data_IF_356746170430
#
_entry.id   IF_356746170430
#
_cell.length_a   1.000
_cell.length_b   1.000
_cell.length_c   1.000
_cell.angle_alpha   90.00
_cell.angle_beta   90.00
_cell.angle_gamma   90.00
#
_symmetry.space_group_name_H-M   'P 1'
#
loop_
_entity.id
_entity.type
_entity.pdbx_description
1 polymer ?
#
# COMPACT_ATOMS: atom_id res chain seq x y z
N UNK A 1 -1.13 19.31 -19.62
CA UNK A 1 -2.15 19.47 -18.47
C UNK A 1 -1.10 20.05 -17.42
N UNK A 2 -2.10 21.24 -16.88
CA UNK A 2 -1.27 22.03 -15.58
C UNK A 2 -1.55 20.82 -14.61
N UNK A 3 -0.29 21.15 -13.95
CA UNK A 3 0.33 20.26 -12.45
C UNK A 3 -1.51 20.51 -11.70
N UNK A 4 -2.12 19.79 -11.24
CA UNK A 4 -3.28 19.82 -9.81
C UNK A 4 -2.53 20.48 -8.87
N UNK A 5 -2.67 21.47 -8.04
CA UNK A 5 -2.25 21.50 -6.74
C UNK A 5 -3.11 21.82 -5.38
N UNK A 6 -2.55 21.19 -4.45
CA UNK A 6 -3.86 21.21 -3.25
C UNK A 6 -3.57 22.08 -2.31
N UNK A 7 -4.36 22.52 -1.65
CA UNK A 7 -4.06 23.53 -0.19
C UNK A 7 -5.16 23.41 0.78
N UNK A 8 -5.30 24.05 1.52
CA UNK A 8 -5.97 24.63 2.67
C UNK A 8 -7.22 25.78 1.90
N UNK A 9 -8.41 26.07 2.35
CA UNK A 9 -8.78 27.61 1.70
C UNK A 9 -8.33 28.72 3.26
N UNK A 10 -8.24 29.66 2.75
CA UNK A 10 -7.84 31.26 2.40
C UNK A 10 -9.39 31.99 3.09
N UNK A 11 -9.41 33.24 3.67
CA UNK A 11 -10.43 34.18 3.65
C UNK A 11 -10.83 34.33 2.07
N UNK A 12 -9.64 34.71 1.70
CA UNK A 12 -9.51 35.11 -0.02
C UNK A 12 -10.68 34.30 -1.00
N UNK A 13 -10.47 32.65 -0.55
CA UNK A 13 -11.06 32.19 -2.02
C UNK A 13 -12.42 32.02 -1.38
N UNK A 14 -13.09 32.52 -0.63
CA UNK A 14 -14.80 32.25 -0.71
C UNK A 14 -15.25 32.43 -1.26
N UNK A 15 -15.02 33.64 -1.91
CA UNK A 15 -16.11 33.75 -2.71
C UNK A 15 -16.04 33.25 -4.47
N UNK A 16 -14.78 32.58 -4.59
CA UNK A 16 -14.78 31.48 -5.75
C UNK A 16 -14.69 30.27 -5.19
N UNK A 17 -15.19 29.23 -3.95
CA UNK A 17 -15.65 28.44 -3.33
C UNK A 17 -16.89 28.68 -3.54
N UNK A 18 -18.22 29.73 -3.22
CA UNK A 18 -19.30 30.07 -3.00
C UNK A 18 -19.94 30.09 -4.80
N UNK A 19 -19.24 30.38 -5.60
CA UNK A 19 -18.91 30.63 -6.92
C UNK A 19 -19.66 28.95 -7.33
N UNK A 20 -18.56 28.07 -7.28
CA UNK A 20 -18.06 26.80 -7.25
C UNK A 20 -19.53 26.07 -6.82
N UNK A 21 -19.99 26.41 -5.74
CA UNK A 21 -21.30 25.96 -4.86
C UNK A 21 -22.84 26.33 -5.97
N UNK A 22 -22.87 27.51 -6.13
CA UNK A 22 -23.80 27.94 -6.93
C UNK A 22 -24.22 27.54 -7.99
N UNK A 23 -22.84 27.30 -9.00
CA UNK A 23 -22.78 26.04 -9.95
C UNK A 23 -23.08 24.17 -9.95
N UNK A 24 -22.86 23.86 -8.82
CA UNK A 24 -22.73 22.75 -8.08
C UNK A 24 -24.22 22.10 -7.71
N UNK A 25 -25.00 23.37 -6.59
CA UNK A 25 -26.07 22.77 -5.89
C UNK A 25 -27.27 23.93 -6.21
N UNK A 26 -28.34 22.92 -6.23
CA UNK A 26 -29.87 23.85 -6.27
C UNK A 26 -30.45 24.72 -5.30
N UNK A 27 -30.01 24.41 -4.09
CA UNK A 27 -29.74 24.87 -2.65
C UNK A 27 -28.35 25.23 -1.94
N UNK A 28 -27.29 25.76 -2.88
CA UNK A 28 -25.97 26.23 -2.43
C UNK A 28 -26.14 26.79 -0.75
N UNK A 29 -25.06 26.16 -0.30
CA UNK A 29 -24.84 27.64 0.80
C UNK A 29 -23.99 28.92 0.23
N UNK A 30 -24.29 29.89 1.14
CA UNK A 30 -23.87 31.44 0.96
C UNK A 30 -22.40 31.82 1.51
N UNK A 31 -21.83 33.07 1.06
CA UNK A 31 -20.32 32.84 1.39
C UNK A 31 -20.31 33.05 2.90
N UNK A 32 -21.55 33.47 3.51
CA UNK A 32 -20.91 33.88 5.07
C UNK A 32 -20.90 32.17 5.86
N UNK A 33 -21.76 31.40 5.02
CA UNK A 33 -21.80 29.80 5.48
C UNK A 33 -20.55 29.21 5.54
N UNK A 34 -19.84 29.69 4.56
CA UNK A 34 -18.41 29.36 4.00
C UNK A 34 -17.38 29.68 5.17
N UNK A 35 -17.93 31.35 4.76
CA UNK A 35 -16.71 31.97 5.98
C UNK A 35 -16.68 31.53 7.46
N UNK A 36 -18.13 31.39 8.15
CA UNK A 36 -17.96 31.44 9.48
C UNK A 36 -17.78 29.37 10.12
N UNK A 37 -17.90 28.87 8.80
CA UNK A 37 -17.25 27.51 8.94
C UNK A 37 -16.02 27.51 8.76
N UNK A 38 -14.92 28.40 8.42
CA UNK A 38 -13.47 28.29 7.84
C UNK A 38 -12.93 29.26 9.11
N UNK A 39 -13.83 29.71 9.85
CA UNK A 39 -13.14 30.84 11.08
C UNK A 39 -13.53 29.58 12.46
N UNK A 40 -14.23 28.70 12.13
CA UNK A 40 -14.06 27.45 12.80
C UNK A 40 -12.53 26.86 13.30
N UNK A 41 -12.08 26.83 14.10
CA UNK A 41 -10.63 26.66 14.72
C UNK A 41 -10.49 24.53 14.24
N UNK A 42 -11.75 24.28 14.15
CA UNK A 42 -11.84 22.36 14.32
C UNK A 42 -11.97 22.41 12.73
N UNK A 43 -12.10 23.45 11.72
CA UNK A 43 -12.62 23.11 10.01
C UNK A 43 -11.15 22.73 9.93
N UNK A 44 -11.61 21.72 8.52
CA UNK A 44 -10.32 21.26 8.30
C UNK A 44 -11.18 21.58 6.44
N UNK A 45 -10.22 21.89 5.84
CA UNK A 45 -10.30 22.02 4.05
C UNK A 45 -9.33 21.61 3.41
N UNK A 46 -9.66 21.57 2.16
CA UNK A 46 -8.94 21.45 0.84
C UNK A 46 -9.76 21.95 -0.39
N UNK A 47 -8.34 22.75 -0.85
CA UNK A 47 -8.96 23.03 -1.90
C UNK A 47 -7.78 22.70 -3.40
N UNK A 48 -8.88 22.25 -4.01
CA UNK A 48 -7.56 21.97 -5.10
C UNK A 48 -7.93 22.97 -6.70
N UNK A 49 -6.50 23.48 -7.54
CA UNK A 49 -6.31 24.77 -8.18
C UNK A 49 -5.25 23.70 -9.35
N UNK A 50 -5.90 24.17 -10.74
CA UNK A 50 -4.91 24.17 -11.74
C UNK A 50 -4.49 24.87 -12.32
N UNK A 51 -3.46 25.38 -12.11
CA UNK A 51 -2.57 26.23 -12.65
C UNK A 51 -3.38 27.87 -11.17
N UNK A 52 -3.60 28.86 -11.41
CA UNK A 52 -4.15 29.30 -10.50
C UNK A 52 -6.00 29.66 -10.60
N UNK A 53 -6.53 28.52 -11.28
CA UNK A 53 -7.58 28.45 -11.13
C UNK A 53 -9.03 27.28 -10.18
N UNK A 54 -9.49 27.47 -9.24
CA UNK A 54 -9.90 27.09 -8.49
C UNK A 54 -10.99 25.96 -9.19
N UNK A 55 -11.01 24.55 -9.01
CA UNK A 55 -11.48 23.72 -9.53
C UNK A 55 -12.54 22.71 -8.61
N UNK A 56 -12.29 22.80 -7.42
CA UNK A 56 -12.79 22.60 -6.32
C UNK A 56 -12.77 22.46 -5.25
N UNK A 57 -13.17 22.44 -4.52
CA UNK A 57 -13.14 22.03 -2.61
C UNK A 57 -13.91 20.92 -1.45
N UNK A 58 -13.43 20.97 -0.30
CA UNK A 58 -14.01 19.88 0.32
C UNK A 58 -13.80 20.63 1.53
N UNK A 59 -15.19 21.12 2.72
CA UNK A 59 -14.99 21.48 3.64
C UNK A 59 -15.73 20.25 4.63
N UNK A 60 -15.07 20.26 5.59
CA UNK A 60 -15.22 19.49 6.88
C UNK A 60 -14.89 19.78 8.26
N UNK A 61 -15.89 19.44 9.33
CA UNK A 61 -15.36 19.98 10.67
C UNK A 61 -14.73 18.33 11.44
N UNK A 62 -13.98 18.55 12.73
CA UNK A 62 -13.56 17.91 13.56
C UNK A 62 -14.25 17.96 14.78
N UNK A 63 -14.60 16.83 15.09
CA UNK A 63 -15.50 16.66 16.47
C UNK A 63 -14.59 15.86 17.22
N UNK A 64 -14.48 15.50 18.63
CA UNK A 64 -13.91 14.73 19.92
C UNK A 64 -13.26 13.11 18.13
N UNK A 65 -13.65 12.13 17.98
CA UNK A 65 -13.81 10.36 17.94
C UNK A 65 -13.68 11.02 15.90
N UNK A 66 -14.56 12.45 15.68
CA UNK A 66 -14.76 11.71 13.98
C UNK A 66 -14.27 12.96 13.42
N UNK A 67 -14.72 12.78 11.97
CA UNK A 67 -14.88 14.30 11.11
C UNK A 67 -16.18 14.28 10.29
N UNK A 68 -16.30 15.46 10.25
CA UNK A 68 -17.91 15.26 9.12
C UNK A 68 -17.53 16.13 8.38
N UNK A 69 -17.74 15.45 6.79
CA UNK A 69 -17.53 16.16 5.66
C UNK A 69 -18.54 16.58 5.14
N UNK A 70 -18.69 17.93 5.63
CA UNK A 70 -19.81 19.05 5.10
C UNK A 70 -19.71 19.50 3.66
N UNK A 71 -19.56 19.35 3.16
CA UNK A 71 -19.32 20.15 1.46
C UNK A 71 -18.53 19.50 0.63
N UNK A 72 -18.65 19.33 -0.45
CA UNK A 72 -17.60 19.07 -1.38
C UNK A 72 -17.94 19.18 -2.83
N UNK A 73 -17.68 20.19 -3.53
CA UNK A 73 -17.77 19.95 -4.94
C UNK A 73 -16.77 20.43 -6.11
N UNK A 74 -16.78 19.79 -7.06
CA UNK A 74 -16.51 20.08 -8.72
C UNK A 74 -16.83 20.77 -9.41
N UNK A 75 -16.21 21.86 -9.69
CA UNK A 75 -16.62 22.86 -11.08
C UNK A 75 -16.76 21.75 -12.03
N UNK A 76 -17.94 22.21 -12.62
CA UNK A 76 -18.66 21.21 -14.02
C UNK A 76 -17.76 20.50 -14.63
N UNK A 77 -16.62 21.33 -15.59
CA UNK A 77 -16.37 21.01 -16.57
C UNK A 77 -15.17 20.15 -15.95
N UNK A 78 -14.80 20.23 -14.84
CA UNK A 78 -13.64 19.02 -14.09
C UNK A 78 -14.23 18.10 -13.09
N UNK A 79 -15.37 18.07 -13.43
CA UNK A 79 -15.92 16.57 -12.75
C UNK A 79 -15.57 15.36 -13.81
N UNK A 80 -15.58 14.23 -13.13
CA UNK A 80 -14.88 12.72 -13.58
C UNK A 80 -13.23 12.58 -13.92
N UNK A 81 -12.84 13.85 -13.36
CA UNK A 81 -11.08 13.77 -13.58
C UNK A 81 -10.77 13.56 -12.46
N UNK A 82 -11.30 13.16 -11.55
CA UNK A 82 -10.57 12.18 -10.28
C UNK A 82 -10.61 13.38 -9.22
N UNK A 83 -10.25 14.61 -9.34
CA UNK A 83 -10.84 15.74 -8.11
C UNK A 83 -11.63 15.65 -7.12
N UNK A 84 -12.51 14.97 -7.18
CA UNK A 84 -13.50 14.76 -5.86
C UNK A 84 -12.62 13.74 -5.09
N UNK A 85 -12.08 12.66 -5.61
CA UNK A 85 -11.23 11.49 -4.77
C UNK A 85 -10.49 11.73 -4.18
N UNK A 86 -9.48 13.02 -4.73
CA UNK A 86 -8.21 14.00 -4.45
C UNK A 86 -8.89 14.77 -2.92
N UNK A 87 -9.84 15.42 -2.97
CA UNK A 87 -10.35 15.87 -1.93
C UNK A 87 -10.27 15.43 -0.74
N UNK A 88 -11.10 14.39 -1.15
CA UNK A 88 -12.00 13.16 0.02
C UNK A 88 -10.91 12.64 0.76
N UNK A 89 -9.55 12.57 -0.32
CA UNK A 89 -8.57 11.80 0.40
C UNK A 89 -7.57 12.22 1.26
N UNK A 90 -7.42 13.97 0.46
CA UNK A 90 -6.87 15.26 1.61
C UNK A 90 -7.34 14.92 2.96
N UNK A 91 -8.54 15.34 2.64
CA UNK A 91 -9.26 15.64 4.25
C UNK A 91 -9.07 14.07 4.92
N UNK A 92 -9.34 13.04 4.68
CA UNK A 92 -8.81 12.16 5.43
C UNK A 92 -7.45 11.72 5.78
N UNK A 93 -6.62 12.40 5.44
CA UNK A 93 -5.04 12.40 5.31
C UNK A 93 -4.83 13.08 6.29
N UNK A 94 -5.97 14.26 6.72
CA UNK A 94 -5.48 15.38 7.30
C UNK A 94 -6.22 14.67 8.56
N UNK A 95 -6.94 13.91 8.70
CA UNK A 95 -8.16 13.50 9.89
C UNK A 95 -7.24 12.40 10.45
N UNK A 96 -6.92 11.53 9.90
CA UNK A 96 -6.04 10.62 10.31
C UNK A 96 -4.65 11.02 10.98
N UNK A 97 -3.97 12.33 10.49
CA UNK A 97 -2.94 12.45 11.10
C UNK A 97 -3.34 13.81 12.31
N UNK A 98 -4.45 13.68 12.88
CA UNK A 98 -5.09 14.09 13.98
C UNK A 98 -5.94 13.33 14.64
N UNK A 99 -5.96 12.02 14.56
CA UNK A 99 -6.34 10.88 15.37
C UNK A 99 -7.66 10.55 15.47
N UNK A 100 -8.38 10.89 14.32
CA UNK A 100 -9.86 10.56 14.14
C UNK A 100 -9.58 8.98 13.60
N UNK A 101 -11.29 8.95 14.14
CA UNK A 101 -11.47 7.25 14.04
C UNK A 101 -12.29 7.06 13.43
N UNK A 102 -13.39 7.75 12.85
CA UNK A 102 -14.04 7.80 11.58
C UNK A 102 -14.26 9.01 10.74
N UNK A 103 -14.45 8.95 9.52
CA UNK A 103 -15.08 9.85 9.04
C UNK A 103 -16.66 10.04 8.51
N UNK A 104 -17.39 10.81 8.25
CA UNK A 104 -19.06 10.65 8.13
C UNK A 104 -19.37 11.89 7.37
N UNK A 105 -20.48 11.46 6.48
CA UNK A 105 -20.80 12.52 5.41
C UNK A 105 -22.66 11.73 5.45
N UNK A 106 -23.40 13.51 4.90
CA UNK A 106 -24.82 12.82 4.19
C UNK A 106 -24.71 12.76 2.81
N UNK A 107 -25.24 12.04 1.70
CA UNK A 107 -25.63 12.56 0.89
C UNK A 107 -26.87 12.09 0.17
N UNK A 108 -27.24 12.89 -0.90
CA UNK A 108 -28.82 12.48 -1.77
C UNK A 108 -28.82 11.20 -1.92
N UNK A 109 -29.71 10.43 -1.67
CA UNK A 109 -30.40 9.22 -2.36
C UNK A 109 -29.88 9.21 -3.72
N UNK A 110 -30.37 10.47 -4.70
CA UNK A 110 -30.61 10.45 -6.00
C UNK A 110 -29.18 10.45 -6.35
N UNK A 111 -27.75 11.16 -5.72
CA UNK A 111 -26.50 11.60 -6.21
C UNK A 111 -25.88 10.24 -6.07
N UNK A 112 -26.35 9.42 -7.24
CA UNK A 112 -25.15 8.22 -7.70
C UNK A 112 -24.12 7.94 -8.10
N UNK A 113 -23.52 9.61 -8.52
CA UNK A 113 -21.72 9.36 -8.46
C UNK A 113 -21.58 9.66 -7.51
N UNK A 114 -21.86 10.69 -6.89
CA UNK A 114 -21.31 11.13 -5.40
C UNK A 114 -21.18 9.47 -4.48
N UNK A 115 -22.44 9.35 -4.37
CA UNK A 115 -22.58 7.32 -3.62
C UNK A 115 -21.49 6.82 -4.28
N UNK A 116 -20.80 6.19 -4.97
CA UNK A 116 -20.38 5.58 -5.98
C UNK A 116 -18.68 6.19 -5.69
N UNK A 117 -18.49 7.47 -5.62
CA UNK A 117 -17.27 8.24 -5.42
C UNK A 117 -17.01 7.80 -3.81
N UNK A 118 -17.85 7.70 -2.87
CA UNK A 118 -17.52 7.74 -1.54
C UNK A 118 -17.17 6.08 -1.25
N UNK A 119 -17.78 5.22 -1.69
CA UNK A 119 -17.99 4.03 -1.44
C UNK A 119 -16.22 2.97 -2.33
N UNK A 120 -16.23 4.36 -3.28
CA UNK A 120 -14.72 3.79 -4.15
C UNK A 120 -13.25 4.00 -3.08
N UNK A 121 -13.49 5.25 -1.52
CA UNK A 121 -13.28 5.25 -0.79
C UNK A 121 -12.97 4.79 0.34
N UNK A 122 -13.53 3.85 0.14
CA UNK A 122 -13.96 2.91 1.66
C UNK A 122 -14.94 3.40 2.53
N UNK A 123 -15.94 4.43 1.92
CA UNK A 123 -16.88 4.73 2.92
C UNK A 123 -18.01 3.84 3.09
N UNK A 124 -19.32 3.37 3.12
CA UNK A 124 -20.04 2.48 3.59
C UNK A 124 -21.44 3.23 4.16
N UNK A 125 -22.87 2.64 3.53
CA UNK A 125 -23.73 2.85 4.26
C UNK A 125 -24.30 2.64 5.90
N UNK A 126 -24.79 3.33 6.44
CA UNK A 126 -24.90 2.80 7.86
C UNK A 126 -26.33 3.37 7.82
N UNK A 127 -27.18 4.60 7.46
CA UNK A 127 -28.62 4.51 7.85
C UNK A 127 -29.07 5.87 6.64
N UNK A 128 -30.30 5.56 7.03
CA UNK A 128 -30.78 6.60 5.86
C UNK A 128 -32.00 7.50 6.31
N UNK A 129 -32.06 8.65 6.49
CA UNK A 129 -32.69 9.93 7.12
C UNK A 129 -33.88 10.30 6.32
N UNK A 130 -34.91 10.06 6.45
CA UNK A 130 -35.96 10.27 5.62
C UNK A 130 -36.32 11.68 5.73
N UNK A 131 -36.42 11.96 4.49
CA UNK A 131 -36.86 13.72 4.04
C UNK A 131 -35.83 14.52 4.88
N UNK A 132 -34.70 14.23 5.24
CA UNK A 132 -33.77 14.98 5.22
C UNK A 132 -33.52 16.57 4.49
N UNK A 133 -32.94 16.54 3.77
CA UNK A 133 -32.98 17.41 2.76
C UNK A 133 -34.12 18.15 2.65
N UNK A 134 -33.95 20.05 3.13
CA UNK A 134 -35.34 20.33 3.58
C UNK A 134 -35.74 21.38 2.21
N UNK A 135 -35.41 21.05 1.56
CA UNK A 135 -35.74 21.33 -0.26
C UNK A 135 -36.26 20.92 -0.86
N UNK A 136 -35.40 19.40 -1.14
CA UNK A 136 -36.42 18.78 -1.77
C UNK A 136 -37.23 17.48 -0.73
N UNK A 137 -36.81 17.43 -0.02
CA UNK A 137 -37.86 16.21 1.34
C UNK A 137 -37.34 14.77 0.44
N UNK A 138 -36.15 14.95 0.10
CA UNK A 138 -35.12 14.17 -0.11
C UNK A 138 -34.52 13.33 1.04
N UNK A 139 -34.52 11.97 0.91
CA UNK A 139 -33.52 11.00 1.96
C UNK A 139 -32.17 11.30 2.05
N UNK A 140 -31.39 11.10 2.72
CA UNK A 140 -29.98 11.41 2.94
C UNK A 140 -29.57 9.97 3.50
N UNK A 141 -28.80 9.28 2.67
CA UNK A 141 -28.01 8.02 2.89
C UNK A 141 -26.78 8.88 3.64
N UNK A 142 -26.45 8.33 5.07
CA UNK A 142 -25.59 8.79 6.41
C UNK A 142 -24.17 7.63 5.67
N UNK A 143 -23.03 7.63 5.54
CA UNK A 143 -22.08 7.16 5.01
C UNK A 143 -21.35 7.75 5.74
N UNK A 144 -19.87 6.45 6.31
CA UNK A 144 -19.61 6.36 7.28
C UNK A 144 -18.02 5.40 6.61
N UNK A 145 -16.97 6.28 6.85
CA UNK A 145 -15.80 5.59 6.99
C UNK A 145 -14.86 4.96 8.24
N UNK A 146 -14.60 4.04 8.38
CA UNK A 146 -14.06 3.60 9.91
C UNK A 146 -12.34 4.60 9.46
N UNK A 147 -11.84 5.40 9.94
CA UNK A 147 -9.99 5.40 9.72
C UNK A 147 -9.70 4.89 10.84
N UNK A 148 -10.16 3.90 11.77
CA UNK A 148 -9.46 2.73 11.98
C UNK A 148 -9.48 1.83 11.76
N UNK A 149 -10.24 1.56 11.41
CA UNK A 149 -10.52 0.24 9.98
C UNK A 149 -9.42 0.06 8.68
N UNK A 150 -8.28 -0.72 9.93
CA UNK A 150 -7.24 -1.29 9.08
C UNK A 150 -7.44 -2.95 9.46
N UNK A 151 -8.73 -3.09 9.14
CA UNK A 151 -9.60 -4.69 9.57
C UNK A 151 -9.50 -5.27 8.19
N UNK A 152 -8.59 -6.57 8.12
CA UNK A 152 -8.06 -7.09 7.16
C UNK A 152 -9.68 -7.34 6.29
N UNK A 153 -9.80 -6.78 5.21
CA UNK A 153 -11.28 -6.91 3.90
C UNK A 153 -10.68 -8.54 3.36
N UNK A 154 -12.27 -9.28 3.66
CA UNK A 154 -11.72 -10.77 2.89
C UNK A 154 -12.23 -10.75 1.66
N UNK A 155 -11.58 -10.35 0.60
CA UNK A 155 -12.25 -9.78 -1.08
C UNK A 155 -12.12 -11.05 -1.30
N UNK A 156 -13.18 -11.42 -2.28
CA UNK A 156 -13.31 -12.61 -3.80
C UNK A 156 -12.19 -11.28 -4.93
N UNK A 157 -11.08 -12.26 -5.10
CA UNK A 157 -10.44 -11.97 -6.27
C UNK A 157 -10.70 -13.01 -7.47
N UNK A 158 -10.34 -12.03 -8.58
CA UNK A 158 -10.27 -13.69 -9.73
C UNK A 158 -8.94 -13.38 -10.40
N UNK A 159 -8.51 -14.57 -10.80
CA UNK A 159 -7.16 -14.84 -11.10
C UNK A 159 -7.17 -14.20 -12.76
N UNK A 160 -6.60 -13.39 -13.13
CA UNK A 160 -5.81 -13.05 -14.60
C UNK A 160 -4.95 -13.93 -15.02
N UNK A 161 -3.85 -14.23 -14.47
CA UNK A 161 -2.92 -14.87 -14.87
C UNK A 161 -1.89 -15.61 -13.62
N UNK A 162 -1.79 -16.60 -14.10
CA UNK A 162 -0.84 -17.56 -12.85
C UNK A 162 -0.14 -18.56 -13.94
N UNK A 163 1.40 -17.93 -13.78
CA UNK A 163 2.49 -18.75 -14.67
C UNK A 163 3.62 -19.45 -14.37
N UNK A 164 4.27 -20.19 -14.51
CA UNK A 164 5.68 -20.38 -13.57
C UNK A 164 6.79 -19.96 -14.90
N UNK A 165 7.26 -18.94 -14.00
CA UNK A 165 8.36 -17.95 -14.22
C UNK A 165 9.88 -18.51 -13.80
N UNK A 166 9.69 -19.19 -12.83
CA UNK A 166 10.90 -20.40 -12.67
C UNK A 166 10.89 -21.65 -11.89
N UNK A 167 12.04 -22.19 -11.59
CA UNK A 167 11.31 -23.84 -11.31
C UNK A 167 10.26 -23.76 -9.75
N UNK A 168 9.21 -24.39 -9.96
CA UNK A 168 8.41 -24.09 -8.74
C UNK A 168 7.20 -23.02 -8.43
N UNK A 169 7.89 -21.71 -9.06
CA UNK A 169 7.67 -20.48 -8.84
C UNK A 169 6.40 -20.04 -9.83
N UNK A 170 6.00 -19.02 -9.20
CA UNK A 170 4.51 -18.78 -10.09
C UNK A 170 4.29 -17.38 -9.72
N UNK A 171 4.34 -16.76 -10.87
CA UNK A 171 3.69 -15.13 -11.14
C UNK A 171 1.99 -15.14 -10.90
N UNK A 172 1.90 -15.21 -9.88
CA UNK A 172 -0.05 -14.52 -9.86
C UNK A 172 -0.18 -13.09 -9.66
N UNK A 173 -1.39 -13.24 -11.26
CA UNK A 173 -2.15 -11.52 -10.96
C UNK A 173 -3.61 -12.00 -10.85
N UNK A 174 -3.87 -11.22 -9.68
CA UNK A 174 -5.26 -11.17 -9.38
C UNK A 174 -6.00 -9.84 -9.57
N UNK A 175 -7.47 -9.95 -9.71
CA UNK A 175 -8.06 -8.48 -10.61
C UNK A 175 -8.90 -8.35 -9.03
N UNK A 176 -8.99 -7.35 -8.43
CA UNK A 176 -10.05 -7.08 -7.03
C UNK A 176 -9.57 -5.85 -6.41
N UNK A 177 -10.82 -5.25 -5.50
CA UNK A 177 -10.62 -3.56 -5.26
C UNK A 177 -9.47 -3.86 -3.78
N UNK A 178 -8.79 -4.68 -3.88
CA UNK A 178 -7.70 -4.59 -2.53
C UNK A 178 -7.37 -3.62 -2.55
N UNK A 179 -6.82 -2.68 -1.62
CA UNK A 179 -6.47 -1.27 -0.94
C UNK A 179 -4.72 -1.54 -1.57
N UNK A 180 -4.60 -0.03 -1.83
CA UNK A 180 -3.61 0.11 -2.07
C UNK A 180 -2.23 -0.47 -1.02
N UNK A 181 -1.02 -1.08 -1.78
CA UNK A 181 0.13 -1.93 -0.71
C UNK A 181 0.94 -0.59 -1.13
N UNK A 182 1.61 -1.15 -0.03
CA UNK A 182 3.46 -0.66 -0.15
C UNK A 182 4.27 -1.38 -0.18
N UNK A 183 5.52 -1.41 -0.62
CA UNK A 183 6.72 -2.87 -0.93
C UNK A 183 6.62 -3.41 0.36
N UNK A 184 6.72 -4.44 0.68
CA UNK A 184 7.27 -5.34 1.36
C UNK A 184 5.95 -5.93 3.16
N UNK A 185 4.90 -5.34 2.10
CA UNK A 185 3.63 -5.71 2.59
C UNK A 185 3.24 -7.23 1.46
N UNK A 186 1.87 -7.96 2.27
CA UNK A 186 1.52 -9.15 1.97
C UNK A 186 0.72 -9.27 2.12
N UNK A 187 -0.08 -10.23 1.73
CA UNK A 187 -1.72 -10.87 1.72
C UNK A 187 -1.79 -12.46 1.53
N UNK A 188 -2.73 -12.67 2.77
CA UNK A 188 -3.30 -13.78 3.18
C UNK A 188 -4.35 -14.69 1.74
N UNK A 189 -3.60 -15.26 1.39
CA UNK A 189 -4.40 -16.16 0.35
C UNK A 189 -5.02 -17.38 0.90
N UNK A 190 -6.47 -17.49 0.45
CA UNK A 190 -7.31 -18.46 0.80
C UNK A 190 -7.59 -19.13 -1.16
N UNK A 191 -7.19 -20.20 -0.83
CA UNK A 191 -6.85 -21.07 -2.13
C UNK A 191 -7.82 -22.37 -2.57
N UNK A 192 -8.87 -22.46 -1.27
CA UNK A 192 -9.45 -23.41 -1.38
C UNK A 192 -11.27 -22.84 -1.03
N UNK A 193 -12.12 -23.19 -1.00
CA UNK A 193 -13.95 -23.26 -1.05
C UNK A 193 -14.42 -24.34 -0.16
N UNK A 194 -13.57 -25.54 0.43
CA UNK A 194 -13.30 -26.43 0.95
C UNK A 194 -13.02 -26.16 2.38
N UNK A 195 -13.36 -27.29 3.28
CA UNK A 195 -12.13 -27.34 4.51
C UNK A 195 -10.99 -27.10 4.79
N UNK A 196 -10.56 -28.06 3.59
CA UNK A 196 -9.06 -27.89 3.74
C UNK A 196 -8.67 -27.60 2.29
N UNK A 197 -7.17 -27.01 2.01
CA UNK A 197 -6.25 -26.54 3.40
C UNK A 197 -6.87 -25.61 4.07
N UNK A 198 -7.16 -25.51 5.32
CA UNK A 198 -7.82 -24.49 6.17
C UNK A 198 -7.61 -23.05 6.11
N UNK A 199 -5.82 -22.96 6.50
CA UNK A 199 -5.11 -21.87 6.37
C UNK A 199 -4.70 -21.11 5.26
N UNK A 200 -4.97 -19.86 5.72
CA UNK A 200 -4.26 -19.11 4.01
C UNK A 200 -3.03 -18.76 3.95
N UNK A 201 -2.66 -18.72 2.48
CA UNK A 201 -1.01 -18.70 2.39
C UNK A 201 -0.73 -17.54 2.30
N UNK A 202 0.57 -17.29 3.28
CA UNK A 202 1.14 -15.32 3.52
C UNK A 202 1.77 -15.18 2.04
N UNK A 203 1.82 -14.38 1.04
CA UNK A 203 2.18 -14.08 -0.25
C UNK A 203 3.09 -12.74 -0.22
N UNK A 204 3.79 -12.49 -0.84
CA UNK A 204 4.31 -10.99 -0.42
C UNK A 204 3.30 -10.31 -1.57
N UNK A 205 3.47 -8.70 -1.72
CA UNK A 205 2.63 -7.91 -2.89
C UNK A 205 4.38 -7.80 -3.79
N UNK A 206 4.28 -8.21 -4.97
CA UNK A 206 5.24 -7.85 -6.31
C UNK A 206 5.06 -6.61 -6.40
N UNK A 207 3.39 -6.06 -6.88
CA UNK A 207 2.60 -5.28 -7.58
C UNK A 207 1.36 -4.97 -7.01
N UNK A 208 1.13 -3.54 -8.01
CA UNK A 208 -0.29 -3.47 -7.49
C UNK A 208 -0.61 -1.96 -8.19
N UNK A 209 -1.40 -2.56 -9.36
CA UNK A 209 -2.48 -1.15 -9.82
C UNK A 209 -3.80 -0.78 -9.19
N UNK A 210 -4.42 -0.10 -10.00
CA UNK A 210 -5.96 0.43 -9.15
C UNK A 210 -6.51 -0.58 -9.43
N UNK A 211 -6.68 -1.79 -10.32
CA UNK A 211 -7.64 -3.02 -10.15
C UNK A 211 -6.80 -4.33 -9.85
N UNK A 212 -5.80 -4.29 -10.24
CA UNK A 212 -4.94 -5.76 -10.52
C UNK A 212 -3.84 -5.82 -8.93
N UNK A 213 -3.23 -6.44 -8.49
CA UNK A 213 -2.69 -7.29 -7.38
C UNK A 213 -1.53 -8.45 -7.97
N UNK A 214 -0.08 -8.16 -7.90
CA UNK A 214 1.09 -9.08 -8.14
C UNK A 214 1.77 -10.09 -6.95
N UNK A 215 1.82 -10.88 -6.73
CA UNK A 215 2.25 -12.01 -5.87
C UNK A 215 3.06 -12.97 -6.94
N UNK A 216 4.19 -13.24 -6.23
CA UNK A 216 4.81 -14.47 -6.66
C UNK A 216 5.31 -15.46 -5.51
N UNK A 217 5.16 -16.54 -5.60
CA UNK A 217 4.68 -17.98 -4.54
C UNK A 217 5.67 -18.91 -5.39
N UNK A 218 6.38 -19.93 -4.38
CA UNK A 218 6.48 -21.05 -4.50
C UNK A 218 6.07 -22.48 -4.34
N UNK A 219 5.50 -23.29 -4.77
CA UNK A 219 5.04 -24.50 -4.55
C UNK A 219 6.02 -25.43 -3.56
N UNK A 220 5.29 -25.59 -2.28
CA UNK A 220 6.14 -26.19 -1.31
C UNK A 220 5.17 -27.15 -0.93
N UNK A 221 3.93 -27.47 -0.71
CA UNK A 221 2.87 -28.60 -0.60
C UNK A 221 1.60 -27.94 -0.99
N UNK A 222 0.56 -28.66 -0.74
CA UNK A 222 -1.20 -29.04 -0.73
C UNK A 222 -1.55 -27.56 -1.30
N UNK A 223 -1.76 -26.90 -0.11
CA UNK A 223 -2.21 -25.17 -0.59
C UNK A 223 -1.37 -24.29 -1.61
N UNK A 224 -0.32 -24.50 -1.87
CA UNK A 224 0.33 -23.65 -3.24
C UNK A 224 0.35 -25.05 -3.88
N UNK A 225 0.22 -25.74 -4.32
CA UNK A 225 -0.49 -26.83 -5.25
C UNK A 225 -1.70 -26.76 -6.10
N UNK A 226 -2.51 -26.52 -5.03
CA UNK A 226 -3.78 -26.06 -5.30
C UNK A 226 -4.09 -24.64 -5.67
N UNK A 227 -3.02 -23.56 -5.58
CA UNK A 227 -2.86 -22.66 -6.08
C UNK A 227 -2.33 -22.66 -7.42
N UNK A 228 -1.04 -23.52 -7.72
CA UNK A 228 -0.88 -23.26 -8.86
C UNK A 228 -1.57 -24.18 -10.08
N UNK A 229 -2.38 -24.82 -9.60
CA UNK A 229 -3.87 -25.54 -10.79
C UNK A 229 -4.94 -24.47 -10.99
N UNK A 230 -4.92 -23.27 -10.05
CA UNK A 230 -5.72 -22.50 -10.56
C UNK A 230 -5.76 -21.59 -12.26
N UNK A 231 -6.43 -21.45 -12.93
CA UNK A 231 -6.72 -20.55 -14.21
C UNK A 231 -6.91 -19.50 -14.22
N UNK A 232 -6.96 -18.79 -15.02
CA UNK A 232 -7.79 -17.58 -15.49
C UNK A 232 -9.00 -17.67 -15.34
N UNK A 233 -10.09 -16.75 -14.79
CA UNK A 233 -11.17 -16.75 -14.58
C UNK A 233 -11.54 -17.17 -13.19
N UNK A 234 -11.40 -18.11 -12.49
CA UNK A 234 -11.08 -18.66 -11.34
C UNK A 234 -11.05 -17.84 -10.30
N UNK A 235 -11.55 -17.97 -9.10
CA UNK A 235 -11.68 -17.21 -7.92
C UNK A 235 -11.05 -17.80 -6.66
N UNK A 236 -10.55 -16.79 -6.07
CA UNK A 236 -9.52 -16.93 -4.64
C UNK A 236 -9.86 -16.45 -3.76
N UNK A 237 -10.10 -16.20 -2.64
CA UNK A 237 -10.31 -14.98 -1.20
C UNK A 237 -9.01 -14.77 -1.14
N UNK A 238 -8.89 -12.85 -0.75
CA UNK A 238 -7.81 -12.70 -0.30
C UNK A 238 -8.04 -11.72 0.65
N UNK A 239 -7.11 -12.19 1.54
CA UNK A 239 -7.39 -10.81 3.33
C UNK A 239 -5.98 -9.81 2.37
N UNK A 240 -5.99 -8.19 2.40
CA UNK A 240 -4.31 -7.60 2.06
C UNK A 240 -5.06 -6.21 2.06
N UNK A 241 -4.13 -5.70 1.63
CA UNK A 241 -2.37 -5.61 2.06
C UNK A 241 -2.15 -5.50 3.83
N UNK A 242 -1.40 -6.50 4.28
CA UNK A 242 -1.22 -6.76 5.42
C UNK A 242 0.34 -6.46 5.54
N UNK A 243 0.63 -5.90 6.93
CA UNK A 243 1.87 -5.82 7.51
C UNK A 243 2.13 -4.49 6.95
N UNK A 244 3.68 -4.07 7.77
CA UNK A 244 4.38 -3.08 7.94
C UNK A 244 5.55 -3.09 6.17
N UNK A 245 5.24 -1.93 5.87
CA UNK A 245 6.55 -2.26 4.37
C UNK A 245 7.70 -1.34 4.65
N UNK A 246 8.44 -1.86 3.23
CA UNK A 246 9.40 -0.75 3.72
C UNK A 246 9.66 0.49 3.80
N UNK A 247 10.95 1.46 5.05
CA UNK A 247 10.79 2.29 5.07
C UNK A 247 11.65 3.03 3.66
N UNK A 248 11.24 3.67 2.93
CA UNK A 248 11.99 4.89 1.65
C UNK A 248 13.20 5.69 2.08
N UNK A 249 14.45 5.42 2.13
CA UNK A 249 15.11 5.78 2.59
C UNK A 249 16.46 6.33 0.91
N UNK A 250 16.92 7.41 1.14
CA UNK A 250 17.70 7.24 0.11
C UNK A 250 19.32 7.59 0.72
N UNK A 251 19.85 7.32 -0.11
CA UNK A 251 21.82 7.27 0.65
C UNK A 251 22.73 7.24 -0.58
N UNK A 252 23.73 7.63 -0.50
CA UNK A 252 24.62 7.22 -1.68
C UNK A 252 25.19 5.91 -2.53
N UNK A 253 24.59 4.95 -1.47
CA UNK A 253 24.38 3.65 -2.10
C UNK A 253 23.33 2.58 -1.29
N UNK A 254 22.17 2.65 -2.41
CA UNK A 254 21.19 1.76 -2.22
C UNK A 254 21.13 0.67 -2.52
N UNK A 255 21.31 -0.37 -2.03
CA UNK A 255 21.32 -2.22 -2.25
C UNK A 255 20.05 -2.75 -1.86
N UNK A 256 19.59 -3.45 -3.09
CA UNK A 256 18.84 -4.37 -2.73
C UNK A 256 18.78 -5.80 -3.00
N UNK A 257 18.93 -7.11 -2.12
CA UNK A 257 19.32 -7.95 -1.97
C UNK A 257 18.15 -9.01 -1.46
N UNK A 258 18.30 -9.73 -2.50
CA UNK A 258 16.76 -10.58 -2.71
C UNK A 258 17.50 -12.54 -3.30
N UNK A 259 16.85 -13.19 -2.42
CA UNK A 259 17.09 -14.69 -2.34
C UNK A 259 15.78 -15.79 -2.69
N UNK A 260 15.55 -16.48 -3.93
CA UNK A 260 14.81 -17.40 -4.22
C UNK A 260 13.49 -16.40 -4.11
N UNK A 261 12.47 -16.67 -2.86
CA UNK A 261 11.09 -16.21 -2.78
C UNK A 261 10.71 -14.83 -2.42
N UNK A 262 12.21 -14.47 -1.96
CA UNK A 262 11.97 -13.28 -1.39
C UNK A 262 12.40 -12.47 -1.80
N UNK A 263 11.92 -11.91 -3.46
CA UNK A 263 12.28 -11.86 -4.72
C UNK A 263 10.90 -10.36 -4.40
N UNK A 264 9.67 -10.57 -4.37
CA UNK A 264 8.92 -9.97 -4.59
C UNK A 264 8.73 -8.42 -3.65
N UNK A 265 9.12 -8.23 -2.33
CA UNK A 265 9.19 -7.07 -1.47
C UNK A 265 10.38 -6.43 -1.59
N UNK A 266 11.58 -6.76 -2.24
CA UNK A 266 12.49 -6.34 -2.29
C UNK A 266 12.46 -5.71 -3.96
N UNK A 267 11.92 -6.65 -4.68
CA UNK A 267 11.97 -5.80 -5.94
C UNK A 267 10.68 -4.24 -6.07
N UNK A 268 9.84 -4.72 -5.43
CA UNK A 268 8.36 -3.91 -5.53
C UNK A 268 8.98 -2.75 -5.20
N UNK A 269 10.20 -2.71 -4.11
CA UNK A 269 10.68 -1.44 -3.53
C UNK A 269 11.70 -0.50 -4.51
N UNK A 270 12.78 -1.51 -5.57
CA UNK A 270 13.13 -1.12 -6.32
C UNK A 270 12.69 -1.10 -7.35
N UNK A 271 12.03 -1.40 -7.76
CA UNK A 271 10.99 -0.39 -8.91
C UNK A 271 10.43 0.69 -8.56
N UNK A 272 9.91 1.18 -7.47
CA UNK A 272 9.79 2.24 -6.77
C UNK A 272 10.67 3.80 -6.70
N UNK A 273 12.27 3.23 -6.58
CA UNK A 273 12.74 4.00 -5.96
C UNK A 273 13.94 3.97 -7.76
N UNK A 274 13.76 3.17 -8.32
CA UNK A 274 14.37 3.68 -9.66
C UNK A 274 15.88 4.20 -9.92
N UNK A 275 16.93 3.30 -8.84
CA UNK A 275 18.45 3.47 -9.31
C UNK A 275 18.99 2.08 -7.93
N UNK A 276 20.18 2.15 -8.11
CA UNK A 276 20.78 1.68 -6.88
C UNK A 276 21.41 0.03 -7.25
N UNK A 277 22.09 -0.87 -6.69
CA UNK A 277 22.47 -2.00 -6.62
C UNK A 277 21.38 -3.29 -5.91
N UNK A 278 20.90 -3.57 -7.35
CA UNK A 278 20.23 -4.95 -7.34
C UNK A 278 20.95 -6.26 -7.00
N UNK A 279 20.89 -6.97 -5.98
CA UNK A 279 21.95 -8.61 -5.60
C UNK A 279 20.33 -9.28 -5.67
N UNK A 280 20.85 -10.09 -6.68
CA UNK A 280 19.48 -11.48 -6.45
C UNK A 280 20.62 -12.97 -6.20
N UNK A 281 20.31 -13.96 -5.56
CA UNK A 281 20.28 -14.90 -5.10
C UNK A 281 20.11 -16.04 -5.76
N UNK A 282 20.39 -17.28 -5.95
CA UNK A 282 19.68 -18.24 -5.91
C UNK A 282 20.35 -19.96 -5.94
N UNK A 283 20.16 -20.96 -5.87
CA UNK A 283 21.14 -22.16 -6.19
C UNK A 283 21.73 -22.36 -7.38
N UNK A 284 20.69 -22.22 -8.67
CA UNK A 284 20.79 -22.33 -9.96
C UNK A 284 19.88 -21.44 -10.68
N UNK A 285 20.40 -20.85 -11.86
CA UNK A 285 19.35 -20.05 -13.01
C UNK A 285 17.97 -20.77 -12.95
N UNK A 286 17.54 -22.37 -12.52
CA UNK A 286 16.27 -22.57 -13.04
C UNK A 286 15.58 -21.84 -11.79
N UNK A 287 15.69 -21.54 -10.90
CA UNK A 287 15.42 -20.77 -9.65
C UNK A 287 15.50 -19.00 -9.34
N UNK A 288 15.97 -18.36 -10.66
CA UNK A 288 15.59 -17.00 -10.98
C UNK A 288 14.50 -16.33 -11.30
N UNK A 289 13.55 -16.18 -10.66
CA UNK A 289 11.97 -15.82 -11.01
C UNK A 289 12.48 -14.08 -11.60
N UNK A 290 11.68 -13.73 -12.87
CA UNK A 290 11.89 -12.42 -13.60
C UNK A 290 13.61 -11.80 -12.92
N UNK A 291 14.31 -12.16 -14.11
CA UNK A 291 15.44 -11.86 -14.35
C UNK A 291 15.11 -10.81 -14.95
N UNK A 292 14.56 -10.62 -15.88
CA UNK A 292 14.61 -9.63 -17.25
C UNK A 292 13.81 -8.34 -16.60
N UNK A 293 12.76 -8.45 -15.29
CA UNK A 293 12.20 -7.15 -14.57
C UNK A 293 12.72 -6.98 -13.76
N UNK A 294 13.68 -7.59 -13.60
CA UNK A 294 14.92 -7.32 -12.22
C UNK A 294 15.95 -6.22 -13.06
N UNK A 295 16.44 -7.03 -14.46
CA UNK A 295 17.49 -6.45 -15.43
C UNK A 295 16.96 -5.02 -15.61
N UNK A 296 15.87 -4.64 -16.31
CA UNK A 296 15.34 -3.79 -16.57
C UNK A 296 15.06 -2.25 -15.72
N UNK A 297 15.23 -2.74 -14.55
CA UNK A 297 15.08 -1.19 -13.61
C UNK A 297 16.09 -0.39 -13.75
N UNK A 298 15.45 1.40 -14.23
CA UNK A 298 16.44 2.33 -14.33
C UNK A 298 17.11 2.51 -13.41
N UNK A 299 18.38 2.95 -14.05
CA UNK A 299 19.77 2.92 -13.17
C UNK A 299 20.06 2.31 -11.97
N UNK A 300 19.70 1.18 -12.07
CA UNK A 300 20.05 -0.06 -11.21
C UNK A 300 20.92 -1.12 -11.82
N UNK A 301 21.82 -1.62 -11.11
CA UNK A 301 23.46 -2.26 -11.61
C UNK A 301 22.59 -3.47 -10.77
N UNK A 302 22.38 -4.35 -11.78
CA UNK A 302 21.90 -6.19 -11.53
C UNK A 302 23.33 -6.92 -10.85
N UNK A 303 23.74 -7.55 -10.12
CA UNK A 303 24.32 -8.49 -9.51
C UNK A 303 23.62 -9.92 -9.21
N UNK A 304 23.86 -10.69 -10.41
CA UNK A 304 23.50 -12.42 -10.38
C UNK A 304 24.29 -13.27 -9.92
N UNK A 305 23.79 -14.09 -8.71
CA UNK A 305 24.55 -14.69 -8.22
C UNK A 305 24.18 -16.33 -7.91
N UNK A 306 24.58 -17.33 -8.36
CA UNK A 306 24.54 -18.64 -8.89
C UNK A 306 24.99 -19.77 -7.51
N UNK A 307 24.74 -20.49 -7.11
CA UNK A 307 25.75 -21.28 -6.15
C UNK A 307 26.63 -22.37 -6.92
N UNK A 308 25.85 -22.59 -7.96
CA UNK A 308 26.28 -23.55 -8.86
C UNK A 308 27.19 -22.73 -10.22
N UNK A 309 27.24 -21.40 -10.60
CA UNK A 309 27.66 -20.58 -11.51
C UNK A 309 27.03 -20.97 -13.04
N UNK A 310 25.82 -21.16 -12.77
CA UNK A 310 24.68 -21.69 -13.95
C UNK A 310 24.34 -20.39 -14.66
N UNK A 311 24.65 -19.29 -13.68
CA UNK A 311 24.03 -17.90 -14.46
C UNK A 311 24.77 -16.68 -13.55
N UNK A 312 25.05 -15.55 -14.04
CA UNK A 312 25.97 -14.65 -13.56
C UNK A 312 27.16 -15.39 -12.87
N UNK A 313 27.73 -15.19 -11.57
CA UNK A 313 28.65 -15.28 -10.96
C UNK A 313 28.18 -16.24 -9.80
N UNK A 314 29.40 -17.34 -10.02
CA UNK A 314 29.34 -18.53 -8.78
C UNK A 314 29.59 -17.91 -7.64
N UNK A 315 28.60 -18.39 -6.77
CA UNK A 315 28.95 -18.02 -4.97
C UNK A 315 27.78 -17.30 -4.65
N UNK A 316 27.78 -16.75 -3.24
CA UNK A 316 26.55 -16.30 -2.51
C UNK A 316 26.10 -14.75 -2.77
N UNK A 317 24.96 -14.53 -2.55
CA UNK A 317 24.46 -13.47 -2.81
C UNK A 317 25.48 -12.32 -1.70
N UNK A 318 25.40 -12.84 -0.34
CA UNK A 318 26.63 -12.32 0.58
C UNK A 318 27.88 -11.54 0.05
N UNK A 319 28.49 -12.50 -0.93
CA UNK A 319 29.63 -12.23 -1.65
C UNK A 319 29.78 -11.09 -2.57
N UNK A 320 28.66 -10.90 -2.63
CA UNK A 320 28.54 -9.39 -4.06
C UNK A 320 28.25 -8.56 -2.58
N UNK A 321 27.34 -9.00 -1.88
CA UNK A 321 27.06 -7.90 -0.93
C UNK A 321 28.20 -7.37 -0.17
N UNK A 322 28.95 -8.30 0.25
CA UNK A 322 30.55 -7.80 1.06
C UNK A 322 31.44 -7.04 0.00
N UNK A 323 31.68 -7.67 -1.66
CA UNK A 323 31.95 -6.83 -2.42
C UNK A 323 32.35 -5.60 -2.75
N UNK A 324 30.28 -5.02 -2.87
CA UNK A 324 29.76 -3.53 -2.93
C UNK A 324 30.30 -3.12 -1.71
N UNK A 325 30.05 -3.64 -0.43
CA UNK A 325 30.39 -2.47 0.51
C UNK A 325 31.83 -2.46 0.73
N UNK A 326 32.35 -3.22 0.12
CA UNK A 326 34.26 -3.12 0.09
C UNK A 326 34.54 -2.46 -0.68
N UNK A 327 33.51 -1.63 -2.04
CA UNK A 327 33.97 -0.40 -2.51
C UNK A 327 33.48 1.08 -2.08
N UNK A 328 32.71 0.75 -1.06
CA UNK A 328 32.32 2.29 -0.28
C UNK A 328 33.55 2.72 0.43
N UNK A 329 33.42 3.96 0.46
CA UNK A 329 34.33 4.92 1.20
C UNK A 329 33.78 5.16 2.69
N UNK A 330 34.79 5.71 3.42
CA UNK A 330 34.11 6.30 4.86
C UNK A 330 33.35 7.67 4.99
N UNK A 331 32.26 7.29 5.12
CA UNK A 331 31.13 8.67 5.75
C UNK A 331 30.09 8.83 4.33
N UNK A 332 30.21 7.46 3.68
CA UNK A 332 29.08 7.68 2.60
C UNK A 332 27.85 6.81 2.95
N UNK A 333 26.30 7.33 2.77
CA UNK A 333 25.44 6.38 3.77
C UNK A 333 24.87 5.61 2.58
N UNK A 334 25.31 4.02 3.61
CA UNK A 334 25.13 3.11 2.87
C UNK A 334 23.10 2.46 3.12
N UNK A 335 22.21 2.13 2.31
CA UNK A 335 21.01 2.16 2.47
C UNK A 335 20.83 0.75 2.02
N UNK A 336 20.43 -0.74 3.01
CA UNK A 336 20.39 -2.22 2.50
C UNK A 336 18.99 -2.78 2.56
N UNK A 337 18.10 -3.53 1.57
CA UNK A 337 16.85 -3.65 1.72
C UNK A 337 16.99 -5.11 1.16
N UNK A 338 16.69 -6.21 2.09
CA UNK A 338 16.43 -7.54 2.19
C UNK A 338 15.85 -8.61 2.29
N UNK A 339 15.35 -9.60 1.59
CA UNK A 339 14.52 -10.57 1.41
C UNK A 339 14.94 -11.64 1.19
N UNK A 340 14.49 -12.88 1.78
CA UNK A 340 15.13 -13.92 1.51
C UNK A 340 15.57 -14.96 2.54
N UNK A 341 16.06 -16.28 2.16
CA UNK A 341 16.49 -17.23 3.56
C UNK A 341 17.22 -16.64 4.75
N UNK A 342 16.76 -17.10 5.71
CA UNK A 342 17.10 -16.23 7.36
C UNK A 342 18.55 -16.39 7.10
N UNK A 343 19.75 -17.60 6.55
CA UNK A 343 21.44 -17.23 6.37
C UNK A 343 21.76 -16.50 5.76
N UNK A 344 20.93 -16.29 4.56
CA UNK A 344 21.35 -14.70 3.66
C UNK A 344 20.95 -13.34 4.49
N UNK A 345 19.93 -13.35 5.34
CA UNK A 345 19.35 -12.25 5.75
C UNK A 345 20.54 -12.12 7.24
N UNK A 346 20.76 -13.03 7.79
CA UNK A 346 21.80 -12.78 8.88
C UNK A 346 22.89 -12.49 8.76
N UNK A 347 23.49 -13.03 7.53
CA UNK A 347 24.93 -12.58 6.76
C UNK A 347 25.15 -11.13 6.35
N UNK A 348 24.11 -11.33 5.82
CA UNK A 348 23.49 -9.15 5.08
C UNK A 348 23.73 -8.44 6.31
N UNK A 349 22.76 -9.03 7.92
CA UNK A 349 23.21 -7.95 8.68
C UNK A 349 24.28 -7.47 9.12
N UNK A 350 25.19 -8.62 9.25
CA UNK A 350 26.52 -8.66 10.28
C UNK A 350 27.18 -8.03 9.03
N UNK A 351 26.77 -8.08 7.58
CA UNK A 351 28.10 -6.70 7.01
C UNK A 351 27.55 -5.64 6.86
N UNK A 352 26.23 -5.42 7.41
CA UNK A 352 25.52 -3.79 7.10
C UNK A 352 25.86 -3.31 8.15
N UNK A 353 26.31 -4.56 9.66
CA UNK A 353 26.44 -3.56 11.11
C UNK A 353 27.82 -3.26 11.24
N UNK A 354 28.86 -3.95 10.65
CA UNK A 354 29.93 -3.89 10.50
C UNK A 354 30.21 -2.61 9.27
N UNK A 355 29.71 -2.28 8.63
CA UNK A 355 29.57 -1.18 7.48
C UNK A 355 28.74 0.47 8.62
N UNK A 356 28.00 0.07 9.49
CA UNK A 356 27.46 1.12 10.05
C UNK A 356 25.97 1.55 8.98
N UNK A 357 25.76 0.39 7.91
CA UNK A 357 24.38 0.57 6.79
C UNK A 357 23.43 0.89 7.72
N UNK A 358 22.25 1.21 7.29
CA UNK A 358 21.03 1.29 7.49
C UNK A 358 20.24 0.10 6.94
N UNK A 359 19.89 -0.85 7.81
CA UNK A 359 19.32 -2.05 7.02
C UNK A 359 17.99 -2.52 7.46
N UNK A 360 17.28 -3.05 6.19
CA UNK A 360 15.54 -3.47 6.77
C UNK A 360 15.45 -4.42 6.29
N UNK A 361 15.01 -5.49 6.86
CA UNK A 361 14.83 -6.79 6.56
C UNK A 361 13.43 -7.85 6.42
N UNK A 362 13.10 -7.98 5.54
CA UNK A 362 11.67 -8.36 5.42
C UNK A 362 12.04 -9.99 5.58
N UNK A 363 11.17 -10.05 7.19
CA UNK A 363 11.00 -11.90 7.30
C UNK A 363 9.91 -12.69 7.06
N UNK A 364 9.94 -13.99 6.54
CA UNK A 364 9.26 -14.98 6.40
C UNK A 364 8.96 -15.72 7.56
N UNK A 365 7.71 -15.79 7.58
CA UNK A 365 7.22 -16.59 9.29
C UNK A 365 5.90 -17.98 8.99
N UNK A 366 5.93 -18.79 9.42
CA UNK A 366 4.54 -19.18 9.87
C UNK A 366 3.34 -18.55 10.07
N UNK A 367 2.30 -18.38 9.18
CA UNK A 367 1.18 -17.65 9.74
C UNK A 367 -0.15 -18.20 9.49
N UNK A 368 -0.76 -18.18 10.83
CA UNK A 368 -2.66 -18.91 10.63
C UNK A 368 -3.22 -17.55 10.49
N UNK A 369 -3.57 -16.66 11.65
CA UNK A 369 -4.40 -15.49 11.59
C UNK A 369 -3.76 -14.45 10.33
N UNK A 370 -2.67 -14.21 10.02
CA UNK A 370 -1.72 -12.78 9.32
C UNK A 370 -1.86 -11.79 9.78
N UNK A 371 -3.10 -11.29 10.70
CA UNK A 371 -3.08 -10.07 11.17
C UNK A 371 -3.18 -9.74 12.93
N UNK A 372 -2.18 -10.36 13.56
CA UNK A 372 -1.87 -10.22 14.53
C UNK A 372 -2.54 -10.72 15.85
N UNK A 373 -3.79 -11.69 15.24
CA UNK A 373 -5.23 -12.13 16.68
C UNK A 373 -4.13 -13.12 17.68
N UNK A 374 -3.29 -14.20 15.97
CA UNK A 374 -2.96 -15.65 17.07
C UNK A 374 -2.13 -15.57 18.00
N UNK A 375 -1.06 -14.77 17.53
CA UNK A 375 0.72 -14.34 18.09
C UNK A 375 1.91 -15.68 17.66
N UNK A 376 1.09 -16.49 16.28
CA UNK A 376 2.17 -17.33 15.81
C UNK A 376 2.99 -17.62 14.99
N UNK A 377 3.48 -16.25 14.38
CA UNK A 377 4.17 -15.36 13.77
C UNK A 377 5.14 -14.86 14.90
N UNK A 378 5.08 -14.78 15.68
CA UNK A 378 6.53 -14.23 17.00
C UNK A 378 7.93 -14.65 16.38
N UNK A 379 8.89 -12.83 16.53
CA UNK A 379 9.68 -13.21 16.84
C UNK A 379 10.33 -12.37 17.56
N UNK A 380 11.89 -12.70 18.26
CA UNK A 380 12.46 -11.98 19.36
C UNK A 380 13.41 -10.78 18.48
N UNK A 381 12.65 -9.47 19.44
CA UNK A 381 13.67 -8.50 19.11
C UNK A 381 14.22 -7.38 20.30
N UNK A 382 15.47 -6.43 20.17
CA UNK A 382 15.83 -6.02 21.41
C UNK A 382 14.69 -5.50 21.83
N UNK A 383 13.39 -5.05 21.65
CA UNK A 383 12.17 -4.44 22.36
C UNK A 383 11.43 -5.58 22.72
N UNK A 384 11.43 -7.05 22.62
CA UNK A 384 11.14 -7.84 23.39
C UNK A 384 10.34 -8.75 21.96
N UNK A 385 9.13 -9.23 22.40
CA UNK A 385 8.96 -10.40 21.40
C UNK A 385 7.28 -9.93 20.37
N UNK A 386 7.72 -9.73 18.90
CA UNK A 386 6.98 -8.98 18.00
C UNK A 386 5.96 -9.65 17.10
N UNK A 387 4.78 -9.30 16.10
CA UNK A 387 4.90 -10.27 15.74
C UNK A 387 4.82 -9.75 13.69
N UNK A 388 5.36 -10.97 13.07
CA UNK A 388 5.79 -10.93 11.75
C UNK A 388 4.70 -9.74 10.89
N UNK A 389 3.46 -10.70 11.17
CA UNK A 389 2.27 -10.12 10.52
C UNK A 389 1.38 -9.11 10.72
N UNK A 390 1.90 -8.12 12.27
CA UNK A 390 1.66 -7.59 12.71
C UNK A 390 2.11 -5.77 13.02
N UNK A 391 3.19 -6.43 13.23
CA UNK A 391 4.57 -5.35 13.65
C UNK A 391 5.24 -5.44 12.65
N UNK A 392 6.06 -6.15 11.84
CA UNK A 392 6.40 -6.31 10.89
C UNK A 392 5.73 -6.80 9.38
N UNK A 393 6.10 -7.29 8.04
CA UNK A 393 7.29 -8.37 8.15
C UNK A 393 8.77 -7.29 8.08
N UNK A 394 8.46 -6.40 7.49
CA UNK A 394 10.02 -5.35 7.50
C UNK A 394 10.28 -5.43 9.10
N UNK A 395 11.43 -5.26 9.50
CA UNK A 395 12.23 -4.91 10.49
C UNK A 395 13.53 -4.24 10.30
N UNK A 396 13.87 -3.59 11.68
CA UNK A 396 15.62 -3.24 11.33
C UNK A 396 16.17 -4.24 11.36
N UNK A 397 17.38 -4.73 10.59
CA UNK A 397 18.24 -5.81 10.96
C UNK A 397 18.80 -5.76 12.21
N UNK A 398 19.42 -4.40 12.81
CA UNK A 398 19.67 -4.73 13.87
C UNK A 398 18.90 -4.83 15.64
N UNK A 399 17.63 -4.86 15.19
CA UNK A 399 16.58 -4.83 16.30
C UNK A 399 16.27 -6.62 16.17
N UNK A 400 16.75 -7.50 14.75
CA UNK A 400 16.58 -8.53 15.31
C UNK A 400 17.52 -9.82 16.13
N UNK A 401 16.61 -10.44 17.02
CA UNK A 401 17.42 -11.94 17.79
C UNK A 401 17.40 -12.90 16.68
N UNK A 402 18.49 -13.22 16.27
CA UNK A 402 18.30 -14.22 15.75
C UNK A 402 18.69 -15.72 16.28
N UNK A 403 18.06 -16.49 16.26
CA UNK A 403 18.58 -17.81 16.84
C UNK A 403 19.19 -18.81 16.65
#
# INVERSE_FOLDING_TARGET
MDALTVRAALPEDIAEVAAIERMSFPSPWDTQTFATTLEDKRCLSALVFEGDTLVGYCFALCLSSMVHILNLAVRPGYREKGIGKRLIQDIISQSVAIDKVCAVLEVRKSNKPARSLYASIGFSHVSTWRGYYSDTKEDAEIMVKDLKARGPLDMTCTVVRNIEVAEKTYHLVLEGGLPQAVPGQFAMVQVSWGSEPFLRRPLAVLGQTSDEVELLYRVKGTGTELLAAKRAGERVKVIGPLGKGFTRRTGDHVIYMAGGTGLPPVLALAERMGNGTFIIGARTKRELPLLERVTSIPNTRTVVMTEDGSCGRKGLATDALDFVLGGSTVGEEIVIYACGPEGMLRAGAKLASRKGAYCEISLEEHMSCGFGACAGCVVQTKGGSMRVCRDGPVFAADDIIWG
#
